data_IF_223483617016
#
_entry.id   IF_223483617016
#
_cell.length_a   1.000
_cell.length_b   1.000
_cell.length_c   1.000
_cell.angle_alpha   90.00
_cell.angle_beta   90.00
_cell.angle_gamma   90.00
#
_symmetry.space_group_name_H-M   'P 1'
#
loop_
_entity.id
_entity.type
_entity.pdbx_description
1 polymer ?
#
# COMPACT_ATOMS: atom_id res chain seq x y z
N UNK A 1 6.61 -2.70 10.80
CA UNK A 1 6.62 -0.95 10.29
C UNK A 1 5.74 -0.77 12.19
N UNK A 2 4.67 -1.34 12.80
CA UNK A 2 4.62 -0.52 14.01
C UNK A 2 5.78 -0.75 15.07
N UNK A 3 6.58 -2.18 14.95
CA UNK A 3 7.68 -2.32 16.13
C UNK A 3 8.63 -1.68 15.64
N UNK A 4 9.07 -0.97 14.36
CA UNK A 4 10.41 -0.01 13.93
C UNK A 4 9.69 1.92 14.42
N UNK A 5 8.49 2.03 14.53
CA UNK A 5 8.30 2.93 14.67
C UNK A 5 8.41 3.41 16.27
N UNK A 6 7.69 1.99 17.04
CA UNK A 6 7.88 2.08 18.58
C UNK A 6 9.17 2.19 19.17
N UNK A 7 10.22 1.60 18.18
CA UNK A 7 11.61 1.52 18.54
C UNK A 7 12.25 2.59 18.65
N UNK A 8 12.11 3.50 16.89
CA UNK A 8 11.95 5.32 17.19
C UNK A 8 11.82 5.91 18.65
N UNK A 9 10.37 5.85 18.54
CA UNK A 9 10.05 6.78 19.27
C UNK A 9 10.55 6.31 20.55
N UNK A 10 10.39 5.28 21.39
CA UNK A 10 11.74 5.24 22.36
C UNK A 10 13.14 5.98 22.50
N UNK A 11 13.62 5.47 21.54
CA UNK A 11 15.43 6.05 21.24
C UNK A 11 15.05 7.90 21.26
N UNK A 12 14.21 7.94 20.82
CA UNK A 12 14.44 9.59 20.83
C UNK A 12 13.72 10.35 22.21
N UNK A 13 12.93 9.85 22.65
CA UNK A 13 12.04 10.35 23.80
C UNK A 13 12.18 9.54 24.62
N UNK A 14 13.06 8.74 25.18
CA UNK A 14 13.26 7.76 26.46
C UNK A 14 12.06 7.27 26.94
N UNK A 15 10.66 7.00 26.25
CA UNK A 15 9.46 6.58 26.51
C UNK A 15 8.91 6.15 25.50
N UNK A 16 7.91 5.34 25.80
CA UNK A 16 7.20 4.56 25.06
C UNK A 16 6.12 5.10 24.66
N UNK A 17 5.19 4.42 23.48
CA UNK A 17 3.79 5.05 23.01
C UNK A 17 3.05 4.99 23.72
N UNK A 18 2.72 4.21 24.97
CA UNK A 18 1.90 4.21 26.29
C UNK A 18 1.86 5.74 26.66
N UNK A 19 3.32 5.60 27.51
CA UNK A 19 3.68 6.63 28.01
C UNK A 19 3.37 8.15 27.31
N UNK A 20 3.80 8.17 26.03
CA UNK A 20 3.11 9.11 25.64
C UNK A 20 1.72 9.79 25.05
N UNK A 21 1.10 8.36 24.82
CA UNK A 21 -0.33 8.13 25.27
C UNK A 21 -1.47 8.52 26.51
N UNK A 22 -0.69 8.42 27.45
CA UNK A 22 -1.26 8.66 29.05
C UNK A 22 -0.88 10.20 28.79
N UNK A 23 -0.03 10.87 28.35
CA UNK A 23 0.33 12.29 28.58
C UNK A 23 -0.52 12.98 27.82
N UNK A 24 -0.79 12.30 26.69
CA UNK A 24 -1.71 13.26 25.70
C UNK A 24 -2.84 13.05 26.50
N UNK A 25 -3.31 11.74 27.02
CA UNK A 25 -5.27 11.82 27.65
C UNK A 25 -5.10 12.82 28.91
N UNK A 26 -3.65 13.43 29.68
CA UNK A 26 -3.64 13.63 30.74
C UNK A 26 -3.55 15.70 29.98
N UNK A 27 -3.43 15.56 29.08
CA UNK A 27 -3.69 16.93 28.37
C UNK A 27 -4.60 17.13 27.84
N UNK A 28 -5.70 16.17 27.75
CA UNK A 28 -6.51 16.32 26.94
C UNK A 28 -7.18 16.50 25.97
N UNK A 29 -5.98 16.39 24.89
CA UNK A 29 -5.94 16.55 23.65
C UNK A 29 -7.35 14.81 22.96
N UNK A 30 -7.70 15.97 21.84
CA UNK A 30 -9.34 15.24 21.36
C UNK A 30 -9.39 14.23 20.17
N UNK A 31 -8.19 14.54 19.48
CA UNK A 31 -7.86 13.99 18.32
C UNK A 31 -5.82 13.76 17.18
N UNK A 32 -6.32 13.35 16.53
CA UNK A 32 -4.76 13.12 15.94
C UNK A 32 -3.64 14.00 15.07
N UNK A 33 -4.73 15.36 15.36
CA UNK A 33 -3.96 16.25 14.43
C UNK A 33 -3.20 17.02 16.31
N UNK A 34 -4.32 17.34 17.06
CA UNK A 34 -4.11 17.93 18.32
C UNK A 34 -2.82 17.16 19.17
N UNK A 35 -3.14 15.80 19.18
CA UNK A 35 -1.73 15.22 19.63
C UNK A 35 -0.52 15.11 19.05
N UNK A 36 -0.30 14.98 17.82
CA UNK A 36 0.85 15.70 16.59
C UNK A 36 1.23 16.75 17.05
N UNK A 37 0.69 17.55 16.87
CA UNK A 37 0.81 19.22 17.22
C UNK A 37 1.61 19.60 18.68
N UNK A 38 1.02 19.17 19.47
CA UNK A 38 1.19 19.07 21.01
C UNK A 38 2.86 18.31 21.24
N UNK A 39 3.16 16.62 20.20
CA UNK A 39 3.96 16.16 20.48
C UNK A 39 5.34 16.84 19.71
N UNK A 40 4.88 17.82 19.02
CA UNK A 40 5.88 18.76 17.92
C UNK A 40 6.50 19.71 18.93
N UNK A 41 5.46 20.61 18.85
CA UNK A 41 5.88 21.44 19.34
C UNK A 41 5.57 21.80 21.26
N UNK A 42 5.70 21.11 21.59
CA UNK A 42 6.30 20.91 23.45
C UNK A 42 7.22 20.01 23.36
N UNK A 43 7.50 19.07 22.78
CA UNK A 43 8.00 17.98 22.64
C UNK A 43 9.75 17.54 21.95
N UNK A 44 9.17 18.49 20.61
CA UNK A 44 10.41 18.01 19.60
C UNK A 44 10.20 16.85 18.87
N UNK A 45 9.24 16.06 18.91
CA UNK A 45 8.96 14.73 18.44
C UNK A 45 7.87 15.11 16.72
N UNK A 46 8.82 14.45 16.24
CA UNK A 46 8.36 14.65 14.69
C UNK A 46 8.10 12.81 13.81
N UNK A 47 7.34 13.14 12.86
CA UNK A 47 7.24 12.05 11.66
C UNK A 47 6.75 11.32 12.33
N UNK A 48 7.27 9.57 11.74
CA UNK A 48 6.27 8.25 12.14
C UNK A 48 6.43 8.13 13.37
N UNK A 49 7.34 8.00 14.56
CA UNK A 49 7.05 8.32 16.05
C UNK A 49 5.82 8.65 16.58
N UNK A 50 5.31 9.63 16.06
CA UNK A 50 4.24 9.44 16.33
C UNK A 50 2.98 9.03 16.16
N UNK A 51 2.97 7.98 15.39
CA UNK A 51 1.72 7.43 15.42
C UNK A 51 1.35 6.08 15.79
N UNK A 52 2.09 5.73 16.64
CA UNK A 52 2.17 4.94 17.47
C UNK A 52 1.53 5.35 19.03
N UNK A 53 1.89 6.29 19.35
CA UNK A 53 1.14 6.86 20.60
C UNK A 53 -0.61 7.54 20.08
N UNK A 54 -0.70 7.87 19.24
CA UNK A 54 -1.60 8.31 18.12
C UNK A 54 -3.06 6.97 18.16
N UNK A 55 -2.54 5.82 17.81
CA UNK A 55 -2.99 4.78 17.64
C UNK A 55 -3.49 4.19 19.39
N UNK A 56 -2.71 4.81 20.00
CA UNK A 56 -3.30 4.01 21.55
C UNK A 56 -4.21 4.94 22.03
N UNK A 57 -4.36 6.28 21.75
CA UNK A 57 -4.89 6.87 22.01
C UNK A 57 -6.59 6.96 21.52
N UNK A 58 -6.38 6.87 20.00
CA UNK A 58 -7.49 7.22 19.25
C UNK A 58 -7.66 5.91 18.53
N UNK A 59 -7.10 5.09 18.77
CA UNK A 59 -7.61 3.18 18.11
C UNK A 59 -6.84 3.74 16.44
N UNK A 60 -6.78 2.27 16.10
CA UNK A 60 -5.92 2.66 14.54
C UNK A 60 -6.64 3.48 13.37
N UNK A 61 -6.30 4.02 12.15
CA UNK A 61 -7.28 4.56 11.73
C UNK A 61 -8.15 3.67 10.80
N UNK A 62 -9.68 4.33 10.51
CA UNK A 62 -10.32 3.23 9.86
C UNK A 62 -10.00 2.17 8.89
N UNK A 63 -9.50 2.77 8.36
CA UNK A 63 -8.91 2.29 6.64
C UNK A 63 -8.09 1.43 7.02
N UNK A 64 -7.04 1.04 8.57
CA UNK A 64 -6.70 0.03 9.04
C UNK A 64 -7.45 -1.25 9.57
N UNK A 65 -8.12 -0.94 10.09
CA UNK A 65 -9.42 -1.92 10.43
C UNK A 65 -10.43 -2.55 9.54
N UNK A 66 -10.99 -1.71 7.92
CA UNK A 66 -11.05 -1.85 7.26
C UNK A 66 -10.92 -3.59 6.92
N UNK A 67 -11.33 -4.53 6.69
CA UNK A 67 -11.13 -6.07 6.27
C UNK A 67 -10.62 -5.54 4.51
N UNK A 68 -10.18 -6.84 3.74
CA UNK A 68 -9.78 -6.54 2.67
C UNK A 68 -11.06 -6.66 1.85
N UNK A 69 -12.37 -6.59 1.75
CA UNK A 69 -13.44 -6.66 1.09
C UNK A 69 -13.79 -5.30 1.25
N UNK A 70 -14.05 -4.64 1.82
CA UNK A 70 -14.21 -2.98 1.86
C UNK A 70 -13.26 -2.41 1.21
N UNK A 71 -12.04 -2.66 1.57
CA UNK A 71 -10.81 -2.03 0.62
C UNK A 71 -10.86 -2.32 -0.71
N UNK A 72 -11.28 -3.69 -1.20
CA UNK A 72 -11.64 -3.75 -2.28
C UNK A 72 -12.58 -2.64 -3.00
N UNK A 73 -13.64 -3.46 -2.43
CA UNK A 73 -15.05 -2.79 -2.73
C UNK A 73 -15.07 -1.22 -3.06
N UNK A 74 -14.63 -0.69 -2.12
CA UNK A 74 -14.20 0.46 -2.38
C UNK A 74 -13.34 1.36 -3.26
N UNK A 75 -12.33 0.14 -3.84
CA UNK A 75 -11.63 1.19 -5.07
C UNK A 75 -12.67 0.87 -6.31
N UNK A 76 -13.82 0.10 -6.28
CA UNK A 76 -14.60 0.20 -7.47
C UNK A 76 -15.77 0.64 -7.76
N UNK A 77 -16.16 1.20 -6.24
CA UNK A 77 -18.02 1.28 -5.92
C UNK A 77 -18.29 2.46 -7.07
N UNK A 78 -17.22 3.02 -7.48
CA UNK A 78 -17.85 4.02 -8.87
C UNK A 78 -17.99 3.72 -10.18
N UNK A 79 -16.84 2.86 -9.93
CA UNK A 79 -16.05 2.22 -11.46
C UNK A 79 -16.62 0.88 -11.12
N UNK A 80 -18.07 0.01 -11.50
CA UNK A 80 -17.67 -1.46 -11.51
C UNK A 80 -17.33 -2.30 -12.09
N UNK A 81 -17.58 -1.65 -13.67
CA UNK A 81 -17.13 -1.57 -14.87
C UNK A 81 -15.58 -2.33 -14.62
N UNK A 82 -14.86 -1.50 -14.43
CA UNK A 82 -13.15 -1.74 -14.17
C UNK A 82 -12.86 -3.08 -12.80
N UNK A 83 -13.74 -3.59 -12.09
CA UNK A 83 -13.42 -4.70 -11.44
C UNK A 83 -13.18 -6.26 -11.73
N UNK A 84 -13.98 -6.51 -13.10
CA UNK A 84 -13.74 -7.67 -13.52
C UNK A 84 -12.69 -8.02 -13.96
N UNK A 85 -11.78 -6.72 -14.56
CA UNK A 85 -10.04 -6.63 -15.00
C UNK A 85 -9.10 -7.09 -13.83
N UNK A 86 -9.53 -6.17 -12.45
CA UNK A 86 -9.09 -6.47 -11.48
C UNK A 86 -9.17 -7.81 -10.75
N UNK A 87 -10.47 -8.78 -10.60
CA UNK A 87 -10.85 -10.17 -10.58
C UNK A 87 -9.58 -11.35 -11.21
N UNK A 88 -9.66 -11.13 -12.27
CA UNK A 88 -9.11 -11.79 -13.28
C UNK A 88 -7.78 -11.31 -12.92
N UNK A 89 -6.60 -10.85 -12.39
CA UNK A 89 -5.44 -10.47 -11.92
C UNK A 89 -5.65 -11.25 -10.67
N UNK A 90 -6.54 -11.27 -10.08
CA UNK A 90 -6.66 -11.53 -8.68
C UNK A 90 -6.78 -13.12 -8.25
N UNK A 91 -7.48 -13.47 -9.72
CA UNK A 91 -7.39 -15.04 -9.75
C UNK A 91 -6.21 -15.65 -10.37
N UNK A 92 -5.51 -15.23 -11.01
CA UNK A 92 -4.04 -15.93 -11.34
C UNK A 92 -3.46 -15.75 -10.46
N UNK A 93 -3.19 -14.31 -9.32
CA UNK A 93 -2.32 -13.90 -8.42
C UNK A 93 -3.19 -15.42 -6.98
N UNK A 94 -3.94 -15.41 -6.59
CA UNK A 94 -4.69 -16.66 -5.88
C UNK A 94 -4.33 -18.14 -6.37
N UNK A 95 -3.84 -18.31 -7.22
CA UNK A 95 -4.00 -19.46 -8.36
C UNK A 95 -2.48 -20.40 -8.48
N UNK A 96 -1.28 -18.69 -7.84
CA UNK A 96 -0.15 -18.94 -8.59
C UNK A 96 1.00 -18.80 -6.86
N UNK A 97 1.62 -19.74 -6.67
CA UNK A 97 2.28 -20.36 -5.19
C UNK A 97 3.30 -18.98 -5.16
N UNK A 98 3.30 -18.77 -4.36
CA UNK A 98 4.63 -17.59 -3.46
C UNK A 98 4.01 -16.22 -4.00
N UNK A 99 2.58 -15.90 -4.09
CA UNK A 99 2.35 -14.47 -4.65
C UNK A 99 1.13 -14.60 -3.02
N UNK A 100 1.48 -13.16 -2.67
CA UNK A 100 0.69 -12.61 -1.23
C UNK A 100 -0.01 -11.78 -1.89
N UNK A 101 -1.34 -11.78 -1.50
CA UNK A 101 -2.26 -10.46 -2.12
C UNK A 101 -2.72 -9.77 -1.20
N UNK A 102 -2.37 -8.25 -1.39
CA UNK A 102 -2.62 -7.34 -0.17
C UNK A 102 -3.20 -6.23 -0.68
N UNK A 103 -4.56 -6.09 0.09
CA UNK A 103 -5.67 -4.79 0.02
C UNK A 103 -4.58 -4.06 0.56
N UNK A 104 -5.11 -2.66 -0.24
CA UNK A 104 -5.26 -1.02 -0.47
C UNK A 104 -6.35 0.07 -0.99
N UNK A 105 -7.02 0.90 -0.02
CA UNK A 105 -7.60 1.67 -0.02
C UNK A 105 -7.44 2.00 -1.38
N UNK A 106 -6.90 1.94 -2.45
CA UNK A 106 -6.27 2.81 -3.77
C UNK A 106 -5.92 1.74 -4.58
N UNK A 107 -5.42 0.80 -4.27
CA UNK A 107 -4.79 -0.64 -4.81
C UNK A 107 -4.99 -1.80 -4.58
N UNK A 108 -4.30 -3.08 -5.31
CA UNK A 108 -4.08 -4.09 -4.78
C UNK A 108 -2.53 -4.29 -4.98
N UNK A 109 -1.98 -4.83 -3.68
CA UNK A 109 -0.38 -5.12 -3.95
C UNK A 109 -0.26 -6.57 -4.13
N UNK A 110 0.88 -7.09 -5.18
CA UNK A 110 0.95 -8.19 -5.13
C UNK A 110 2.67 -8.69 -4.81
N UNK A 111 2.94 -9.55 -3.98
CA UNK A 111 4.05 -9.99 -2.90
C UNK A 111 4.60 -11.28 -3.30
N UNK A 112 6.19 -11.29 -3.82
CA UNK A 112 6.52 -12.18 -3.78
C UNK A 112 7.03 -12.73 -2.12
N UNK A 113 7.29 -13.65 -2.04
CA UNK A 113 7.89 -13.74 -0.14
C UNK A 113 9.09 -12.75 0.11
N UNK A 114 9.77 -12.34 -0.66
CA UNK A 114 10.70 -10.96 -0.12
C UNK A 114 10.29 -9.53 -0.31
N UNK A 115 9.65 -9.84 -1.60
CA UNK A 115 9.19 -7.90 -1.53
C UNK A 115 7.53 -7.49 -2.50
N UNK A 116 7.07 -6.68 -2.68
CA UNK A 116 6.38 -6.58 -3.50
C UNK A 116 6.84 -6.16 -5.06
N UNK A 117 6.20 -7.47 -5.83
CA UNK A 117 6.70 -7.19 -7.42
C UNK A 117 5.11 -6.62 -8.39
N UNK A 118 4.11 -6.18 -8.13
CA UNK A 118 3.21 -5.74 -8.78
C UNK A 118 2.59 -4.79 -7.99
N UNK A 119 1.87 -4.23 -8.62
CA UNK A 119 0.67 -3.15 -8.15
C UNK A 119 -0.46 -3.04 -9.43
N UNK A 120 -1.83 -3.45 -8.85
CA UNK A 120 -2.94 -3.16 -9.59
C UNK A 120 -3.99 -1.79 -9.27
N UNK A 121 -3.89 -1.36 -10.25
CA UNK A 121 -4.61 0.41 -9.22
C UNK A 121 -5.50 0.88 -10.23
N UNK A 122 -6.82 0.99 -10.47
CA UNK A 122 -7.74 1.74 -10.95
C UNK A 122 -7.10 3.54 -11.54
N UNK A 123 -6.20 3.12 -12.55
CA UNK A 123 -5.72 4.53 -12.50
C UNK A 123 -6.55 5.48 -12.94
N UNK A 124 -7.56 5.80 -13.82
CA UNK A 124 -8.62 6.17 -13.81
C UNK A 124 -9.66 6.12 -14.06
N UNK A 125 -10.93 6.90 -14.90
CA UNK A 125 -12.43 6.43 -14.92
C UNK A 125 -12.68 4.78 -16.06
N UNK A 126 -11.61 4.69 -16.95
CA UNK A 126 -11.59 3.63 -18.00
C UNK A 126 -10.45 3.01 -17.78
N UNK A 127 -9.53 2.76 -17.22
CA UNK A 127 -8.24 1.97 -17.17
C UNK A 127 -7.93 1.35 -15.90
N UNK A 128 -7.46 0.34 -16.02
CA UNK A 128 -6.50 -0.39 -14.53
C UNK A 128 -4.73 -0.38 -15.34
N UNK A 129 -4.04 -0.10 -14.14
CA UNK A 129 -2.88 0.20 -14.56
C UNK A 129 -2.10 -1.00 -14.22
N UNK A 130 -0.95 -1.87 -14.33
CA UNK A 130 -0.47 -2.81 -13.95
C UNK A 130 1.09 -2.52 -13.45
N UNK A 131 1.69 -1.69 -12.49
CA UNK A 131 2.90 -1.53 -12.50
C UNK A 131 4.09 -2.99 -11.84
N UNK A 132 4.76 -2.64 -12.40
CA UNK A 132 5.85 -3.88 -12.40
C UNK A 132 6.88 -3.66 -11.78
N UNK A 133 7.45 -4.58 -11.03
CA UNK A 133 9.23 -4.43 -10.57
C UNK A 133 9.32 -5.86 -11.58
N UNK A 134 10.02 -4.94 -12.67
CA UNK A 134 10.63 -5.76 -13.78
C UNK A 134 11.82 -5.07 -14.19
N UNK A 135 13.02 -6.07 -14.29
CA UNK A 135 13.98 -5.88 -15.67
C UNK A 135 13.64 -6.06 -17.19
N UNK A 136 12.84 -5.69 -17.63
CA UNK A 136 12.64 -5.87 -19.09
C UNK A 136 12.89 -4.47 -19.91
N UNK A 137 13.25 -4.34 -20.92
CA UNK A 137 12.80 -2.97 -21.47
C UNK A 137 11.57 -3.29 -22.37
N UNK A 138 11.28 -1.62 -21.93
CA UNK A 138 9.81 -1.26 -22.77
C UNK A 138 9.52 -2.03 -23.80
N UNK A 139 8.82 -1.92 -24.44
CA UNK A 139 8.34 -2.21 -25.39
C UNK A 139 6.85 -3.12 -25.45
N UNK A 140 5.78 -2.61 -27.30
CA UNK A 140 4.37 -3.45 -27.04
C UNK A 140 3.50 -2.51 -25.98
N UNK A 141 3.31 -3.41 -24.99
CA UNK A 141 2.08 -2.56 -23.96
C UNK A 141 2.72 -2.66 -23.08
N UNK A 142 3.75 -3.10 -22.80
CA UNK A 142 4.89 -2.46 -21.43
C UNK A 142 5.37 -1.50 -21.70
N UNK A 143 4.73 -0.74 -21.16
CA UNK A 143 5.22 1.30 -21.29
C UNK A 143 6.34 1.19 -20.10
N UNK A 144 7.05 2.05 -20.64
CA UNK A 144 8.34 3.10 -19.72
C UNK A 144 7.19 3.94 -18.67
N UNK A 145 7.70 3.93 -17.29
CA UNK A 145 6.71 5.37 -16.37
C UNK A 145 7.95 5.75 -16.06
N UNK A 146 7.67 7.31 -16.07
CA UNK A 146 8.67 8.10 -14.68
C UNK A 146 8.64 7.62 -13.29
N UNK A 147 9.63 7.40 -12.43
CA UNK A 147 9.18 7.22 -11.25
C UNK A 147 9.71 7.73 -10.45
N UNK A 148 10.26 8.03 -8.98
CA UNK A 148 11.08 8.67 -8.05
C UNK A 148 12.73 8.11 -8.12
N UNK A 149 13.58 8.53 -7.96
CA UNK A 149 14.91 8.18 -7.44
C UNK A 149 14.78 7.11 -6.53
N UNK A 150 15.29 5.39 -7.20
CA UNK A 150 14.94 4.35 -6.60
C UNK A 150 13.47 3.37 -6.09
N UNK A 151 12.46 4.14 -7.06
CA UNK A 151 11.53 3.39 -6.99
C UNK A 151 11.61 1.92 -8.20
N UNK A 152 11.59 1.20 -8.02
CA UNK A 152 11.40 0.43 -9.21
C UNK A 152 10.26 -0.58 -9.87
N UNK A 153 8.77 0.31 -9.63
CA UNK A 153 7.64 0.47 -10.59
C UNK A 153 7.61 1.10 -11.79
N UNK A 154 8.95 1.09 -12.80
CA UNK A 154 9.38 1.98 -13.33
C UNK A 154 8.35 1.42 -15.23
N UNK A 155 8.05 0.40 -15.35
CA UNK A 155 7.46 -0.69 -15.89
C UNK A 155 5.99 -0.48 -15.93
N UNK A 156 5.04 -0.50 -16.72
CA UNK A 156 3.62 -0.77 -16.80
C UNK A 156 3.21 -1.24 -18.00
N UNK A 157 1.92 -1.79 -17.76
CA UNK A 157 0.93 -2.52 -18.48
C UNK A 157 -0.31 -1.53 -18.40
N UNK A 158 -1.04 -0.85 -19.07
CA UNK A 158 -2.15 -0.11 -18.81
C UNK A 158 -3.26 -1.28 -19.46
N UNK A 159 -4.25 -1.72 -18.53
CA UNK A 159 -5.72 -2.44 -19.32
C UNK A 159 -6.94 -1.42 -19.64
N UNK A 160 -7.61 -1.71 -20.79
CA UNK A 160 -9.18 -1.47 -20.64
C UNK A 160 -10.18 -2.52 -21.01
N UNK A 161 -9.68 -3.49 -21.47
CA UNK A 161 -10.62 -4.30 -20.61
C UNK A 161 -10.16 -6.02 -20.47
N UNK A 162 -11.20 -6.97 -20.07
CA UNK A 162 -10.70 -7.99 -19.59
C UNK A 162 -10.39 -8.85 -20.64
N UNK A 163 -10.39 -8.30 -21.89
CA UNK A 163 -9.60 -9.49 -22.81
C UNK A 163 -8.33 -9.26 -22.87
N UNK A 164 -7.68 -8.24 -22.57
CA UNK A 164 -6.37 -7.54 -22.37
C UNK A 164 -5.35 -8.47 -21.12
N UNK A 165 -6.47 -8.95 -20.16
CA UNK A 165 -5.55 -9.85 -19.46
C UNK A 165 -5.88 -11.30 -19.76
N UNK A 166 -4.58 -11.32 -20.59
CA UNK A 166 -4.14 -12.35 -21.55
C UNK A 166 -2.68 -12.94 -20.98
N UNK A 167 -2.30 -14.21 -21.90
CA UNK A 167 -1.19 -14.88 -21.69
C UNK A 167 -0.05 -13.52 -21.80
N UNK A 168 -0.25 -12.70 -22.58
CA UNK A 168 0.96 -12.09 -22.57
C UNK A 168 1.32 -11.21 -21.14
N UNK A 169 0.26 -10.72 -21.02
CA UNK A 169 0.08 -9.81 -19.44
C UNK A 169 0.50 -11.20 -18.60
N UNK A 170 -0.17 -12.18 -18.19
CA UNK A 170 0.00 -13.08 -17.27
C UNK A 170 1.58 -13.47 -17.20
N UNK A 171 2.62 -13.99 -18.39
CA UNK A 171 3.79 -13.63 -18.78
C UNK A 171 4.43 -12.49 -17.58
N UNK A 172 3.95 -11.43 -18.14
CA UNK A 172 4.76 -10.26 -17.45
C UNK A 172 4.52 -10.10 -15.83
N UNK A 173 3.38 -11.04 -15.27
CA UNK A 173 3.54 -10.81 -13.80
C UNK A 173 4.09 -11.90 -13.06
N UNK A 174 4.52 -13.43 -14.16
CA UNK A 174 5.46 -14.62 -13.88
C UNK A 174 6.57 -14.35 -13.89
N UNK A 175 7.25 -13.48 -14.76
CA UNK A 175 8.47 -13.17 -14.88
C UNK A 175 8.66 -11.84 -13.91
N UNK A 176 7.88 -11.20 -13.42
CA UNK A 176 8.18 -10.27 -12.28
C UNK A 176 8.09 -11.09 -11.00
N UNK A 177 7.28 -11.90 -10.93
CA UNK A 177 7.23 -12.81 -9.93
C UNK A 177 8.73 -13.41 -9.19
N UNK A 178 8.92 -14.04 -10.43
CA UNK A 178 10.45 -14.59 -10.56
C UNK A 178 12.04 -14.01 -10.29
N UNK A 179 11.67 -12.54 -11.05
CA UNK A 179 12.86 -11.39 -10.58
C UNK A 179 12.73 -10.89 -9.21
N UNK A 180 11.62 -11.73 -8.37
CA UNK A 180 11.96 -10.75 -7.03
C UNK A 180 11.33 -12.07 -5.86
N UNK A 181 11.93 -13.27 -6.06
CA UNK A 181 12.25 -14.13 -4.93
C UNK A 181 12.71 -13.85 -4.12
#
# INVERSE_FOLDING_TARGET
MVDSNQALLLRKSGHDFRWWAEKGRAAGLRNNAELRDWMRNEHGITGYAQYASSWEMFGYPEFMLRDADELYDGQYAKHPQLRPITDAILAWAAATEGVAIQMRKGYVSLHSPKRKFAQVTRANNTTVDVALRINVPAGGRLEAVKVRAGDSFDRRIRITSTDEVDAGLLNFLSAALEGNV
#
